data_IF_996362631212
#
_entry.id   IF_996362631212
#
_cell.length_a   1.000
_cell.length_b   1.000
_cell.length_c   1.000
_cell.angle_alpha   90.00
_cell.angle_beta   90.00
_cell.angle_gamma   90.00
#
_symmetry.space_group_name_H-M   'P 1'
#
loop_
_entity.id
_entity.type
_entity.pdbx_description
1 polymer ?
#
# COMPACT_ATOMS: atom_id res chain seq x y z
N UNK A 1 -19.96 2.90 -2.67
CA UNK A 1 -18.64 2.90 -1.35
C UNK A 1 -17.88 1.31 -1.00
N UNK A 2 -17.12 1.08 -1.49
CA UNK A 2 -16.27 -0.59 -1.37
C UNK A 2 -15.74 -0.76 -0.22
N UNK A 3 -15.50 0.40 0.83
CA UNK A 3 -14.59 -0.08 1.78
C UNK A 3 -15.22 -1.69 2.14
N UNK A 4 -14.22 -2.28 2.85
CA UNK A 4 -14.59 -3.59 3.55
C UNK A 4 -15.33 -3.57 5.12
N UNK A 5 -14.98 -1.99 6.06
CA UNK A 5 -15.79 -2.27 7.00
C UNK A 5 -16.41 -0.96 6.42
N UNK A 6 -17.44 -0.23 7.64
CA UNK A 6 -18.28 0.79 7.67
C UNK A 6 -18.17 1.20 6.33
N UNK A 7 -18.77 0.36 5.13
CA UNK A 7 -18.86 1.18 3.67
C UNK A 7 -20.92 1.40 3.94
N UNK A 8 -21.05 2.53 4.20
CA UNK A 8 -22.89 2.87 4.52
C UNK A 8 -22.94 1.64 3.12
N UNK A 9 -22.97 0.92 2.96
CA UNK A 9 -23.92 -0.22 2.47
C UNK A 9 -23.91 -1.22 3.03
N UNK A 10 -24.65 -1.95 3.20
CA UNK A 10 -24.90 -3.41 4.19
C UNK A 10 -24.74 -4.39 3.36
N UNK A 11 -24.18 -4.51 1.70
CA UNK A 11 -23.96 -5.27 1.09
C UNK A 11 -22.46 -6.09 1.70
N UNK A 12 -23.09 -7.20 2.00
CA UNK A 12 -22.37 -8.18 2.25
C UNK A 12 -21.02 -8.21 0.79
N UNK A 13 -20.21 -8.70 1.29
CA UNK A 13 -18.33 -9.09 0.28
C UNK A 13 -18.18 -9.51 -1.18
N UNK A 14 -19.79 -10.86 -1.08
CA UNK A 14 -20.32 -11.63 -2.14
C UNK A 14 -20.75 -10.36 -3.01
N UNK A 15 -22.31 -9.93 -2.35
CA UNK A 15 -22.41 -8.72 -3.43
C UNK A 15 -21.33 -7.68 -4.21
N UNK A 16 -20.59 -7.06 -3.23
CA UNK A 16 -19.75 -6.04 -3.56
C UNK A 16 -18.32 -7.04 -4.92
N UNK A 17 -18.25 -8.59 -4.71
CA UNK A 17 -17.59 -8.90 -5.69
C UNK A 17 -18.17 -8.84 -6.93
N UNK A 18 -19.62 -9.75 -6.98
CA UNK A 18 -20.41 -8.97 -7.92
C UNK A 18 -20.41 -7.95 -8.95
N UNK A 19 -20.35 -6.96 -8.05
CA UNK A 19 -20.47 -5.83 -8.63
C UNK A 19 -18.96 -5.40 -9.05
N UNK A 20 -18.05 -5.76 -8.65
CA UNK A 20 -16.25 -5.46 -9.39
C UNK A 20 -16.33 -6.47 -10.16
N UNK A 21 -16.97 -7.46 -10.43
CA UNK A 21 -17.02 -8.30 -11.81
C UNK A 21 -18.07 -7.56 -12.94
N UNK A 22 -18.90 -7.40 -12.52
CA UNK A 22 -19.41 -6.84 -13.65
C UNK A 22 -18.61 -5.25 -13.97
N UNK A 23 -18.49 -4.84 -13.28
CA UNK A 23 -17.97 -3.31 -14.09
C UNK A 23 -16.67 -4.18 -14.43
N UNK A 24 -15.93 -4.98 -14.12
CA UNK A 24 -15.08 -5.67 -15.30
C UNK A 24 -15.73 -6.25 -16.54
N UNK A 25 -16.56 -7.35 -16.44
CA UNK A 25 -16.99 -7.55 -17.67
C UNK A 25 -18.04 -6.18 -18.40
N UNK A 26 -17.99 -5.43 -18.40
CA UNK A 26 -18.86 -4.00 -18.77
C UNK A 26 -17.88 -3.25 -19.66
N UNK A 27 -16.23 -3.68 -20.14
CA UNK A 27 -15.58 -3.37 -20.88
C UNK A 27 -15.14 -2.30 -20.67
N UNK A 28 -13.89 -2.04 -21.28
CA UNK A 28 -12.25 -1.55 -21.05
C UNK A 28 -12.77 0.42 -20.15
N UNK A 29 -13.80 0.86 -20.98
CA UNK A 29 -14.18 2.30 -20.14
C UNK A 29 -14.48 2.08 -18.91
N UNK A 30 -15.13 1.27 -18.20
CA UNK A 30 -14.98 1.20 -16.75
C UNK A 30 -14.27 0.50 -16.02
N UNK A 31 -12.83 -0.08 -16.48
CA UNK A 31 -12.01 0.22 -15.55
C UNK A 31 -11.00 0.70 -14.95
N UNK A 32 -11.02 2.04 -15.24
CA UNK A 32 -10.54 3.21 -14.19
C UNK A 32 -12.09 2.87 -12.96
N UNK A 33 -13.34 2.95 -13.25
CA UNK A 33 -13.90 2.92 -12.08
C UNK A 33 -13.98 1.47 -11.34
N UNK A 34 -13.65 0.22 -11.62
CA UNK A 34 -13.02 -0.65 -11.36
C UNK A 34 -11.82 -0.72 -10.64
N UNK A 35 -10.71 0.11 -10.73
CA UNK A 35 -9.69 0.48 -10.03
C UNK A 35 -9.68 0.77 -8.81
N UNK A 36 -10.58 2.39 -9.17
CA UNK A 36 -11.03 3.15 -7.66
C UNK A 36 -11.91 2.43 -7.15
N UNK A 37 -13.14 1.46 -7.27
CA UNK A 37 -13.67 0.63 -6.53
C UNK A 37 -12.59 -0.51 -5.50
N UNK A 38 -11.46 -0.72 -6.18
CA UNK A 38 -10.64 -1.69 -5.30
C UNK A 38 -9.63 -0.99 -4.39
N UNK A 39 -9.14 0.28 -4.93
CA UNK A 39 -9.13 1.26 -3.69
C UNK A 39 -9.43 1.35 -2.68
N UNK A 40 -10.98 1.83 -2.96
CA UNK A 40 -11.69 1.90 -1.78
C UNK A 40 -11.91 0.31 -0.66
N UNK A 41 -11.89 -1.07 -1.98
CA UNK A 41 -12.06 -1.97 -1.25
C UNK A 41 -10.69 -2.40 -0.43
N UNK A 42 -9.21 -1.87 -0.59
CA UNK A 42 -8.03 -2.23 -0.09
C UNK A 42 -7.86 -1.54 1.52
N UNK A 43 -9.23 -0.37 1.42
CA UNK A 43 -8.81 0.36 2.50
C UNK A 43 -9.64 -0.56 4.27
N UNK A 44 -9.09 -0.53 5.04
CA UNK A 44 -9.20 -0.79 6.34
C UNK A 44 -9.68 0.18 7.38
N UNK A 45 -9.33 1.30 7.14
CA UNK A 45 -9.74 2.77 7.49
C UNK A 45 -11.12 2.76 7.73
N UNK A 46 -11.97 2.43 9.05
CA UNK A 46 -12.81 3.03 9.39
C UNK A 46 -13.08 4.81 9.27
N UNK A 47 -13.76 5.43 7.96
CA UNK A 47 -14.02 6.84 8.31
C UNK A 47 -15.06 6.19 9.39
N UNK A 48 -14.72 6.87 10.93
CA UNK A 48 -15.60 6.88 11.90
C UNK A 48 -16.79 7.36 11.04
N UNK A 49 -17.83 7.73 11.07
CA UNK A 49 -19.17 7.89 10.58
C UNK A 49 -19.83 7.74 12.21
N UNK A 50 -20.05 8.64 12.92
CA UNK A 50 -20.88 8.87 13.97
C UNK A 50 -21.98 8.72 13.64
N UNK A 51 -22.66 7.68 13.71
CA UNK A 51 -24.26 7.15 13.72
C UNK A 51 -24.88 8.39 14.45
N UNK A 52 -25.63 8.60 13.48
CA UNK A 52 -26.45 9.59 13.68
C UNK A 52 -27.93 8.79 14.35
N UNK A 53 -28.60 9.89 14.92
CA UNK A 53 -29.31 9.75 15.73
C UNK A 53 -30.38 9.01 15.02
N UNK A 54 -30.62 9.14 13.54
CA UNK A 54 -31.61 8.46 12.74
C UNK A 54 -31.25 7.29 12.75
N UNK A 55 -29.94 6.77 12.65
CA UNK A 55 -29.37 5.59 12.58
C UNK A 55 -29.94 4.34 13.62
N UNK A 56 -29.34 4.93 14.67
CA UNK A 56 -29.63 4.63 15.97
C UNK A 56 -31.15 4.18 16.35
N UNK A 57 -31.74 4.81 15.70
CA UNK A 57 -33.58 4.81 16.03
C UNK A 57 -34.01 3.69 14.94
N UNK A 58 -33.19 3.22 13.74
CA UNK A 58 -33.91 2.25 12.75
C UNK A 58 -33.18 0.46 13.46
N UNK A 59 -32.12 0.94 14.20
CA UNK A 59 -31.45 -0.57 14.48
C UNK A 59 -31.19 -1.15 13.38
N UNK A 60 -30.27 -0.57 12.55
CA UNK A 60 -29.29 -1.20 11.94
C UNK A 60 -28.60 -1.72 12.13
N UNK A 61 -28.54 -2.91 11.53
CA UNK A 61 -27.57 -3.99 11.88
C UNK A 61 -26.08 -3.57 11.64
N UNK A 62 -25.52 -3.48 13.07
CA UNK A 62 -24.10 -2.78 12.98
C UNK A 62 -23.13 -4.37 12.40
N UNK A 63 -22.81 -3.96 11.21
CA UNK A 63 -21.60 -4.79 10.92
C UNK A 63 -21.70 -6.65 11.12
N UNK A 64 -21.72 -7.31 10.38
CA UNK A 64 -21.11 -8.41 10.25
C UNK A 64 -19.69 -8.47 9.84
N UNK A 65 -19.04 -8.73 10.84
CA UNK A 65 -17.89 -9.28 11.43
C UNK A 65 -17.24 -10.18 10.26
N UNK A 66 -16.52 -9.73 9.69
CA UNK A 66 -15.87 -10.42 8.46
C UNK A 66 -14.68 -10.89 9.12
N UNK A 67 -14.51 -12.34 8.41
CA UNK A 67 -13.57 -13.00 8.97
C UNK A 67 -12.40 -12.94 7.91
N UNK A 68 -11.39 -13.14 8.87
CA UNK A 68 -10.16 -12.88 7.90
C UNK A 68 -9.88 -13.57 6.73
N UNK A 69 -10.39 -14.76 6.70
CA UNK A 69 -10.69 -16.09 5.57
C UNK A 69 -11.54 -15.10 4.22
N UNK A 70 -12.38 -14.61 4.73
CA UNK A 70 -13.55 -13.71 3.60
C UNK A 70 -12.73 -12.99 3.17
N UNK A 71 -11.93 -12.03 4.66
CA UNK A 71 -11.22 -10.87 3.96
C UNK A 71 -10.34 -11.20 2.74
N UNK A 72 -9.37 -12.20 3.25
CA UNK A 72 -8.45 -12.91 2.09
C UNK A 72 -8.76 -13.08 0.85
N UNK A 73 -9.96 -13.75 0.95
CA UNK A 73 -10.84 -13.86 -0.62
C UNK A 73 -10.82 -12.69 -1.38
N UNK A 74 -11.73 -12.04 -0.70
CA UNK A 74 -12.27 -10.89 -1.16
C UNK A 74 -10.81 -9.67 -2.05
N UNK A 75 -9.98 -9.48 -0.84
CA UNK A 75 -8.93 -9.17 -1.77
C UNK A 75 -7.93 -9.77 -2.62
N UNK A 76 -7.54 -11.23 -2.35
CA UNK A 76 -7.41 -11.58 -3.85
C UNK A 76 -7.93 -11.63 -4.82
N UNK A 77 -9.42 -11.55 -4.56
CA UNK A 77 -10.12 -11.99 -6.04
C UNK A 77 -10.08 -10.19 -6.80
N UNK A 78 -9.75 -9.02 -5.42
CA UNK A 78 -9.56 -7.67 -5.93
C UNK A 78 -8.15 -7.47 -6.87
N UNK A 79 -7.02 -8.13 -6.11
CA UNK A 79 -5.77 -8.52 -6.92
C UNK A 79 -6.04 -9.09 -8.30
N UNK A 80 -6.53 -9.81 -8.60
CA UNK A 80 -6.31 -10.59 -9.66
C UNK A 80 -7.42 -9.96 -11.05
N UNK A 81 -8.51 -9.06 -10.06
CA UNK A 81 -8.49 -7.98 -11.27
C UNK A 81 -7.95 -6.76 -11.82
N UNK A 82 -6.60 -6.40 -10.93
CA UNK A 82 -6.04 -5.44 -10.83
C UNK A 82 -5.14 -5.93 -11.75
N UNK A 83 -4.83 -7.06 -11.17
CA UNK A 83 -3.49 -7.50 -12.82
C UNK A 83 -4.19 -7.66 -13.61
N UNK A 84 -5.40 -8.29 -14.47
CA UNK A 84 -6.09 -8.66 -15.52
C UNK A 84 -6.02 -6.97 -16.39
N UNK A 85 -6.36 -6.06 -15.46
CA UNK A 85 -6.25 -4.71 -16.00
C UNK A 85 -5.32 -4.02 -16.51
N UNK A 86 -3.87 -4.57 -15.74
CA UNK A 86 -2.45 -3.92 -15.89
C UNK A 86 -2.15 -3.90 -17.33
N UNK A 87 -2.25 -4.57 -18.08
CA UNK A 87 -1.99 -4.39 -19.63
C UNK A 87 -2.29 -3.15 -20.29
N UNK A 88 -3.28 -2.35 -19.66
CA UNK A 88 -3.57 -1.01 -20.02
C UNK A 88 -2.35 -0.02 -19.12
N UNK A 89 -1.66 0.80 -20.05
CA UNK A 89 -0.80 1.61 -19.14
C UNK A 89 -1.49 2.38 -18.42
N UNK A 90 -1.89 3.18 -18.66
CA UNK A 90 -2.81 4.10 -18.01
C UNK A 90 -3.20 3.34 -16.64
N UNK A 91 -3.95 2.72 -16.70
CA UNK A 91 -3.98 1.58 -15.72
C UNK A 91 -3.09 1.43 -14.54
N UNK A 92 -2.23 0.65 -15.66
CA UNK A 92 -1.16 0.06 -14.65
C UNK A 92 -0.69 1.30 -13.84
N UNK A 93 -0.21 2.75 -14.51
CA UNK A 93 0.18 3.14 -13.88
C UNK A 93 -0.48 3.90 -12.72
N UNK A 94 -1.88 3.94 -12.43
CA UNK A 94 -2.68 4.36 -11.41
C UNK A 94 -2.43 3.34 -10.60
N UNK A 95 -2.53 1.82 -10.78
CA UNK A 95 -2.51 1.01 -9.74
C UNK A 95 -0.92 1.29 -8.87
N UNK A 96 -0.05 1.34 -9.91
CA UNK A 96 1.18 1.40 -9.43
C UNK A 96 1.52 1.91 -7.56
N UNK A 97 0.69 3.27 -8.80
CA UNK A 97 0.76 4.72 -7.32
C UNK A 97 -0.10 4.28 -5.89
N UNK A 98 -1.27 3.30 -6.23
CA UNK A 98 -2.39 3.00 -4.98
C UNK A 98 -1.99 2.11 -4.23
N UNK A 99 -1.10 1.09 -5.02
CA UNK A 99 -0.36 0.07 -3.90
C UNK A 99 0.15 0.81 -2.72
N UNK A 100 0.87 1.30 -2.58
CA UNK A 100 1.67 1.79 -1.33
C UNK A 100 1.05 2.31 -0.51
N UNK A 101 -0.56 3.45 -0.61
CA UNK A 101 -1.01 3.62 0.51
C UNK A 101 -2.08 2.38 1.28
N UNK A 102 -2.01 1.53 0.83
CA UNK A 102 -2.49 0.17 1.17
C UNK A 102 -1.55 -0.91 2.17
N UNK A 103 -0.24 -0.34 2.03
CA UNK A 103 0.54 -1.72 2.46
C UNK A 103 0.36 -1.60 4.43
N UNK A 104 -0.30 -0.72 5.06
CA UNK A 104 -0.48 -0.54 6.26
C UNK A 104 -1.41 -1.89 6.39
N UNK A 105 -2.29 -1.18 5.36
CA UNK A 105 -3.91 -2.66 5.57
C UNK A 105 -3.87 -3.97 4.87
N UNK A 106 -2.99 -4.33 3.92
CA UNK A 106 -2.61 -5.70 3.70
C UNK A 106 -1.80 -6.04 5.02
N UNK A 107 -0.63 -5.45 5.38
CA UNK A 107 -0.12 -6.13 6.73
C UNK A 107 -0.79 -6.30 8.13
N UNK A 108 -1.69 -5.20 8.28
CA UNK A 108 -2.38 -4.92 9.46
C UNK A 108 -3.58 -6.22 9.83
N UNK A 109 -3.77 -6.58 8.26
CA UNK A 109 -4.99 -7.79 8.45
C UNK A 109 -4.45 -9.10 8.11
N UNK A 110 -3.16 -9.49 8.36
CA UNK A 110 -1.96 -10.33 7.99
C UNK A 110 -2.39 -10.90 6.58
N UNK A 111 -2.88 -9.71 5.88
CA UNK A 111 -2.91 -10.09 3.96
C UNK A 111 -1.76 -9.61 3.33
N UNK A 112 -0.66 -9.84 4.09
CA UNK A 112 0.67 -9.19 3.29
C UNK A 112 1.38 -9.85 2.05
N UNK A 113 0.72 -11.71 1.69
CA UNK A 113 1.33 -12.65 0.71
C UNK A 113 0.36 -11.64 -0.04
N UNK A 114 -0.66 -11.06 -0.26
CA UNK A 114 -1.41 -10.50 -1.48
C UNK A 114 -0.65 -8.84 -1.57
N UNK A 115 -0.17 -8.10 -0.91
CA UNK A 115 1.21 -7.37 -1.16
C UNK A 115 1.97 -7.55 -1.45
N UNK A 116 2.76 -8.92 -1.51
CA UNK A 116 4.32 -9.28 -2.00
C UNK A 116 3.88 -9.49 -3.33
N UNK A 117 2.86 -10.78 -3.72
CA UNK A 117 2.31 -10.97 -5.35
C UNK A 117 1.83 -9.91 -6.24
N UNK A 118 1.24 -8.37 -5.64
CA UNK A 118 0.97 -7.18 -6.18
C UNK A 118 2.48 -6.58 -6.48
N UNK A 119 3.53 -6.49 -5.69
CA UNK A 119 4.55 -6.01 -5.85
C UNK A 119 5.56 -6.96 -6.52
N UNK A 120 5.55 -7.84 -6.54
CA UNK A 120 6.20 -9.13 -7.82
C UNK A 120 5.37 -8.74 -9.25
N UNK A 121 4.12 -8.24 -9.12
CA UNK A 121 3.89 -8.02 -10.64
C UNK A 121 4.22 -6.88 -11.53
N UNK A 122 4.02 -5.86 -10.34
CA UNK A 122 4.61 -4.03 -11.07
C UNK A 122 5.74 -3.66 -10.94
N UNK A 123 6.11 -3.96 -9.51
CA UNK A 123 7.54 -3.68 -9.71
C UNK A 123 8.47 -3.94 -10.70
N UNK A 124 8.55 -5.01 -11.39
CA UNK A 124 9.59 -4.87 -12.76
C UNK A 124 9.16 -4.33 -13.71
N UNK A 125 7.84 -3.77 -14.12
CA UNK A 125 7.37 -3.26 -15.00
C UNK A 125 7.85 -1.51 -15.42
N UNK A 126 8.43 -1.47 -14.06
CA UNK A 126 8.48 0.35 -13.40
C UNK A 126 10.14 0.10 -13.04
N UNK A 127 10.41 -1.01 -13.74
CA UNK A 127 12.49 -1.31 -13.52
C UNK A 127 12.97 -1.18 -11.96
N UNK A 128 11.80 -1.44 -11.46
CA UNK A 128 12.01 -1.65 -9.63
C UNK A 128 12.32 -0.18 -8.69
N UNK A 129 12.07 1.03 -10.15
CA UNK A 129 11.75 2.17 -9.02
C UNK A 129 10.66 2.84 -8.62
N UNK A 130 10.58 2.49 -6.79
CA UNK A 130 9.15 2.41 -6.15
C UNK A 130 9.95 3.12 -5.00
N UNK A 131 9.52 4.40 -5.12
CA UNK A 131 10.56 5.00 -3.59
C UNK A 131 9.38 4.84 -2.86
N UNK A 132 7.75 5.27 -3.10
CA UNK A 132 6.82 5.00 -2.42
C UNK A 132 6.42 3.98 -2.08
N UNK A 133 6.70 3.05 -2.01
CA UNK A 133 6.62 1.55 -1.54
C UNK A 133 7.94 1.27 -0.67
N UNK A 134 8.85 1.66 -1.00
CA UNK A 134 10.44 1.86 -0.12
C UNK A 134 10.16 2.25 1.04
N UNK A 135 9.02 3.46 1.05
CA UNK A 135 9.17 4.50 2.36
C UNK A 135 8.25 3.64 3.00
N UNK A 136 6.93 2.95 2.55
CA UNK A 136 5.89 2.40 3.42
C UNK A 136 6.39 0.79 3.73
N UNK A 137 7.22 0.33 2.98
CA UNK A 137 7.76 -0.84 3.91
C UNK A 137 9.31 -0.42 5.09
N UNK A 138 9.78 0.67 4.89
CA UNK A 138 10.75 1.30 5.73
C UNK A 138 9.83 1.42 6.98
N UNK A 139 8.89 2.36 6.67
CA UNK A 139 7.28 2.60 8.06
C UNK A 139 6.80 1.31 8.53
N UNK A 140 7.00 0.14 8.33
CA UNK A 140 6.65 -1.02 9.03
C UNK A 140 7.51 -1.34 9.71
N UNK A 141 8.89 -1.12 8.99
CA UNK A 141 10.50 -1.72 9.75
C UNK A 141 10.19 -0.71 11.44
N UNK A 142 10.59 0.43 10.88
CA UNK A 142 10.14 1.49 12.31
C UNK A 142 8.91 1.22 13.29
N UNK A 143 7.78 1.23 12.26
CA UNK A 143 6.40 1.43 13.37
C UNK A 143 5.77 0.13 13.63
N UNK A 144 5.94 -0.99 13.04
CA UNK A 144 5.30 -2.44 13.51
C UNK A 144 6.06 -3.30 13.52
N UNK A 145 7.29 -3.42 14.81
CA UNK A 145 8.03 -4.50 14.73
C UNK A 145 7.45 -5.73 15.23
N UNK A 146 6.06 -5.93 15.28
CA UNK A 146 5.85 -7.84 15.33
C UNK A 146 5.73 -8.47 13.44
N UNK A 147 5.01 -7.32 13.09
CA UNK A 147 4.94 -7.80 11.89
C UNK A 147 6.40 -7.59 10.86
N UNK A 148 7.53 -6.36 11.28
CA UNK A 148 8.67 -6.36 10.90
C UNK A 148 9.24 -8.13 10.44
N UNK A 149 9.30 -8.21 12.03
CA UNK A 149 9.68 -9.25 12.47
C UNK A 149 8.96 -10.86 11.84
N UNK A 150 8.40 -10.83 11.60
CA UNK A 150 7.62 -12.21 11.00
C UNK A 150 7.59 -12.07 9.22
N UNK A 151 7.48 -10.84 9.13
CA UNK A 151 8.51 -10.97 7.49
C UNK A 151 9.67 -10.41 7.11
N UNK A 152 10.57 -10.46 8.05
CA UNK A 152 11.97 -9.98 7.73
C UNK A 152 12.84 -9.67 6.79
N UNK A 153 12.86 -11.02 6.60
CA UNK A 153 13.81 -11.43 5.14
C UNK A 153 13.24 -10.59 3.81
N UNK A 154 11.80 -10.96 3.49
CA UNK A 154 11.46 -10.53 2.68
C UNK A 154 11.38 -8.79 2.50
N UNK A 155 11.01 -8.13 3.61
CA UNK A 155 11.21 -6.46 3.39
C UNK A 155 12.33 -6.12 3.46
N UNK A 156 13.16 -6.93 4.22
CA UNK A 156 15.24 -6.97 3.97
C UNK A 156 15.37 -6.35 2.66
N UNK A 157 14.95 -7.71 1.71
CA UNK A 157 15.39 -8.24 0.10
C UNK A 157 14.38 -6.96 -0.49
N UNK A 158 13.28 -6.56 -0.31
CA UNK A 158 12.53 -5.67 -1.20
C UNK A 158 13.47 -4.27 -0.85
N UNK A 159 12.96 -3.92 0.53
CA UNK A 159 13.86 -2.45 0.99
C UNK A 159 15.48 -2.49 0.15
N UNK A 160 16.37 -3.46 0.35
CA UNK A 160 17.77 -3.30 -0.53
C UNK A 160 17.91 -3.68 -1.07
N UNK A 161 17.64 -4.63 -1.97
CA UNK A 161 17.75 -4.71 -3.16
C UNK A 161 16.53 -4.74 -4.19
N UNK A 162 15.70 -4.80 -4.51
CA UNK A 162 14.53 -4.44 -5.44
C UNK A 162 14.21 -3.22 -5.72
N UNK A 163 14.05 -2.15 -4.79
CA UNK A 163 13.71 -0.99 -4.20
C UNK A 163 15.17 -0.06 -3.91
N UNK A 164 16.50 -0.80 -3.67
CA UNK A 164 17.11 0.14 -3.65
C UNK A 164 17.71 0.96 -4.33
N UNK A 165 17.89 2.72 -4.36
CA UNK A 165 17.98 3.49 -4.66
C UNK A 165 19.22 3.69 -5.56
N UNK A 166 18.78 3.97 -6.67
CA UNK A 166 19.80 3.82 -8.05
C UNK A 166 20.41 4.95 -8.15
N UNK A 167 20.16 6.22 -8.26
CA UNK A 167 20.48 7.54 -8.20
C UNK A 167 21.52 8.17 -7.31
N UNK A 168 22.10 8.89 -7.36
CA UNK A 168 22.72 9.51 -5.61
C UNK A 168 21.75 10.39 -5.13
N UNK A 169 21.43 11.22 -5.96
CA UNK A 169 19.92 12.16 -5.26
C UNK A 169 19.27 11.39 -4.45
N UNK A 170 18.20 10.03 -5.21
CA UNK A 170 17.85 8.90 -4.12
C UNK A 170 18.46 8.43 -2.79
N UNK A 171 19.40 8.11 -3.41
CA UNK A 171 20.23 7.44 -2.03
C UNK A 171 20.30 8.64 -0.47
N UNK A 172 20.69 9.97 -1.28
CA UNK A 172 21.01 10.88 0.21
C UNK A 172 19.33 10.86 0.43
N UNK A 173 18.59 11.28 -0.75
CA UNK A 173 17.09 11.16 -0.02
C UNK A 173 16.62 9.95 1.49
N UNK A 174 16.80 9.05 0.51
CA UNK A 174 16.54 7.53 0.97
C UNK A 174 17.29 7.56 2.53
N UNK A 175 18.57 8.70 2.15
CA UNK A 175 19.25 8.74 3.98
C UNK A 175 18.58 9.29 5.18
N UNK A 176 18.18 10.27 4.56
CA UNK A 176 17.33 11.43 5.51
C UNK A 176 15.94 11.26 5.57
N UNK A 177 15.37 10.23 5.00
CA UNK A 177 14.67 9.33 5.63
C UNK A 177 14.24 8.82 6.84
N UNK A 178 15.20 8.48 7.19
CA UNK A 178 15.58 7.05 8.51
C UNK A 178 15.93 7.79 9.18
N UNK A 179 15.96 9.24 9.03
CA UNK A 179 16.54 10.20 10.27
C UNK A 179 15.47 10.59 11.09
N UNK A 180 15.60 10.04 12.52
CA UNK A 180 14.34 11.02 13.13
C UNK A 180 14.74 12.15 13.54
N UNK A 181 13.89 13.15 13.00
CA UNK A 181 14.14 14.16 13.52
C UNK A 181 14.05 14.75 14.59
N UNK A 182 13.18 14.23 15.53
CA UNK A 182 12.83 14.15 17.21
C UNK A 182 14.22 13.82 18.00
N UNK A 183 14.79 12.57 17.36
CA UNK A 183 15.78 11.99 17.88
C UNK A 183 17.09 12.73 18.14
N UNK A 184 17.40 13.48 17.21
CA UNK A 184 18.43 14.28 17.12
C UNK A 184 18.66 15.38 16.53
N UNK A 185 19.68 16.24 17.51
CA UNK A 185 20.14 17.63 17.59
C UNK A 185 20.80 18.10 16.29
N UNK A 186 20.66 19.62 15.41
CA UNK A 186 20.79 19.65 13.94
C UNK A 186 22.31 19.39 13.89
N UNK A 187 23.20 19.09 14.75
CA UNK A 187 24.60 18.78 14.97
C UNK A 187 25.00 17.09 14.36
N UNK A 188 24.47 16.64 14.95
CA UNK A 188 24.21 15.11 14.71
C UNK A 188 23.54 14.51 12.94
N UNK A 189 22.44 15.28 13.21
CA UNK A 189 21.59 15.40 11.71
C UNK A 189 22.96 15.83 10.51
N UNK A 190 23.48 16.70 10.51
CA UNK A 190 25.42 17.22 9.71
C UNK A 190 25.85 16.35 9.73
N UNK A 191 26.52 15.72 11.05
CA UNK A 191 27.33 14.76 11.06
C UNK A 191 26.78 13.42 10.34
N UNK A 192 25.89 12.73 10.25
CA UNK A 192 25.33 11.63 9.72
C UNK A 192 25.27 12.22 8.15
N UNK A 193 24.78 13.29 8.02
CA UNK A 193 24.54 13.94 6.25
C UNK A 193 26.10 13.75 6.10
N UNK A 194 27.41 14.48 6.41
CA UNK A 194 28.74 13.87 6.44
C UNK A 194 29.54 13.19 6.12
N UNK A 195 28.81 12.30 6.77
CA UNK A 195 29.43 11.02 6.50
C UNK A 195 29.01 9.75 5.41
N UNK A 196 27.38 9.85 5.54
CA UNK A 196 26.93 9.65 3.93
C UNK A 196 27.40 10.27 2.87
N UNK A 197 27.57 11.50 2.82
CA UNK A 197 27.71 12.67 1.56
C UNK A 197 29.53 12.51 1.13
N UNK A 198 30.29 11.91 2.19
CA UNK A 198 32.03 12.14 1.97
C UNK A 198 31.96 11.46 1.12
N UNK A 199 31.63 10.18 0.86
CA UNK A 199 32.09 9.16 -0.06
C UNK A 199 31.59 9.46 -1.71
N UNK A 200 30.74 10.39 -1.62
CA UNK A 200 30.41 10.75 -3.37
C UNK A 200 30.88 12.28 -3.48
N UNK A 201 31.43 13.26 -2.43
CA UNK A 201 32.45 14.20 -2.67
C UNK A 201 33.37 14.58 -3.86
N UNK A 202 33.96 13.46 -3.73
CA UNK A 202 34.96 13.24 -4.43
C UNK A 202 35.02 12.69 -5.75
N UNK A 203 33.74 12.19 -6.13
CA UNK A 203 33.16 12.53 -7.27
C UNK A 203 32.53 13.87 -8.42
N UNK A 204 32.10 14.59 -7.42
CA UNK A 204 32.21 15.74 -7.83
C UNK A 204 33.20 17.12 -7.85
N UNK A 205 34.06 16.66 -7.79
CA UNK A 205 35.39 17.53 -7.63
C UNK A 205 36.75 17.49 -9.16
N UNK A 206 36.24 16.14 -9.65
CA UNK A 206 36.91 15.61 -11.28
C UNK A 206 35.76 15.81 -12.44
#
# INVERSE_FOLDING_TARGET
KFHVALSGTQADLGKKTNVLQFLFNKGTEYHLLLVKAIDSAFSTRSNYHMLTQTERKYNIKTETSISISELRQYWNFCKDLLIKVSDDEVLSKTIYKLIPDHVYDFVNSGCENILFELINHFAPKYNNDWDEMRRSLNWIKKYNPIIYKRNRQHIDLLINKVFAPKTFIKRVLASMENIDRREFGSNQIFEIYKSEMRPYGEEFIN
#
